data_IF_236903933755
#
_entry.id   IF_236903933755
#
_cell.length_a   1.000
_cell.length_b   1.000
_cell.length_c   1.000
_cell.angle_alpha   90.00
_cell.angle_beta   90.00
_cell.angle_gamma   90.00
#
_symmetry.space_group_name_H-M   'P 1'
#
loop_
_entity.id
_entity.type
_entity.pdbx_description
1 polymer ?
#
# COMPACT_ATOMS: atom_id res chain seq x y z
N UNK A 1 1.09 28.97 14.73
CA UNK A 1 -0.92 28.86 16.05
C UNK A 1 -1.86 28.30 14.91
N UNK A 2 -1.69 26.86 14.42
CA UNK A 2 -3.21 26.14 13.73
C UNK A 2 -4.22 26.31 15.09
N UNK A 3 -4.98 26.54 14.42
CA UNK A 3 -6.52 26.17 14.82
C UNK A 3 -6.98 25.30 14.17
N UNK A 4 -7.11 23.96 14.64
CA UNK A 4 -7.91 22.97 14.26
C UNK A 4 -9.65 23.53 13.69
N UNK A 5 -9.70 23.59 12.59
CA UNK A 5 -11.54 24.08 12.40
C UNK A 5 -12.22 22.81 12.92
N UNK A 6 -13.39 23.03 13.26
CA UNK A 6 -14.37 21.95 14.58
C UNK A 6 -14.81 21.08 13.07
N UNK A 7 -14.66 19.87 12.47
CA UNK A 7 -15.53 19.17 12.20
C UNK A 7 -16.88 18.48 12.89
N UNK A 8 -17.66 18.78 12.10
CA UNK A 8 -18.92 17.78 13.15
C UNK A 8 -17.90 16.11 12.95
N UNK A 9 -18.26 15.69 14.07
CA UNK A 9 -18.07 14.00 14.67
C UNK A 9 -18.90 13.39 13.70
N UNK A 10 -18.17 12.39 12.60
CA UNK A 10 -18.87 11.64 11.94
C UNK A 10 -19.14 12.04 10.00
N UNK A 11 -18.73 13.08 9.74
CA UNK A 11 -18.96 12.98 8.15
C UNK A 11 -17.67 13.26 7.59
N UNK A 12 -17.40 12.29 6.50
CA UNK A 12 -16.42 11.82 5.95
C UNK A 12 -16.23 13.52 5.20
N UNK A 13 -14.61 13.28 5.19
CA UNK A 13 -13.73 14.37 4.56
C UNK A 13 -13.97 14.70 2.90
N UNK A 14 -13.79 13.22 2.31
CA UNK A 14 -14.77 13.10 0.63
C UNK A 14 -15.45 12.40 0.73
N UNK A 15 -16.19 12.44 -0.42
CA UNK A 15 -18.07 11.90 -0.91
C UNK A 15 -17.86 11.66 -1.78
N UNK A 16 -18.01 10.79 -2.78
CA UNK A 16 -17.98 10.54 -4.19
C UNK A 16 -19.53 9.52 -4.21
N UNK A 17 -20.88 10.39 -4.71
CA UNK A 17 -21.95 9.60 -5.15
C UNK A 17 -22.60 9.27 -6.27
N UNK A 18 -22.64 7.92 -7.07
CA UNK A 18 -22.75 7.45 -8.38
C UNK A 18 -21.89 8.38 -8.96
N UNK A 19 -20.57 9.25 -8.97
CA UNK A 19 -19.83 9.45 -9.93
C UNK A 19 -19.63 8.63 -11.42
N UNK A 20 -19.93 9.45 -12.54
CA UNK A 20 -19.08 8.98 -13.48
C UNK A 20 -18.76 9.47 -14.73
N UNK A 21 -17.98 9.49 -14.91
CA UNK A 21 -17.10 10.06 -15.87
C UNK A 21 -16.95 9.42 -17.56
N UNK A 22 -17.07 10.20 -18.40
CA UNK A 22 -17.01 10.05 -19.52
C UNK A 22 -15.88 10.56 -20.69
N UNK A 23 -15.26 9.67 -21.77
CA UNK A 23 -14.22 10.26 -22.41
C UNK A 23 -14.96 9.76 -24.08
N UNK A 24 -15.78 10.40 -24.75
CA UNK A 24 -16.42 9.82 -25.68
C UNK A 24 -17.17 8.90 -25.87
N UNK A 25 -16.90 7.63 -26.17
CA UNK A 25 -17.40 6.35 -25.76
C UNK A 25 -16.69 5.46 -24.82
N UNK A 26 -16.09 5.78 -24.34
CA UNK A 26 -15.43 5.35 -23.13
C UNK A 26 -15.85 5.73 -21.50
N UNK A 27 -16.25 5.05 -20.75
CA UNK A 27 -16.44 5.33 -19.79
C UNK A 27 -15.69 4.89 -18.51
N UNK A 28 -14.54 6.15 -18.24
CA UNK A 28 -13.52 5.99 -17.67
C UNK A 28 -14.06 5.80 -15.82
N UNK A 29 -15.14 6.03 -15.68
CA UNK A 29 -15.74 5.58 -14.21
C UNK A 29 -17.47 5.41 -14.38
N UNK A 30 -17.83 4.37 -13.55
CA UNK A 30 -19.19 4.22 -13.91
C UNK A 30 -20.14 4.10 -12.12
N UNK A 31 -20.24 4.78 -12.08
CA UNK A 31 -21.54 5.27 -10.80
C UNK A 31 -20.96 4.94 -9.55
N UNK A 32 -18.80 5.30 -9.47
CA UNK A 32 -18.12 5.03 -8.30
C UNK A 32 -18.88 5.74 -7.19
N UNK A 33 -18.94 4.88 -5.71
CA UNK A 33 -19.73 5.71 -4.56
C UNK A 33 -18.39 5.41 -3.65
N UNK A 34 -18.20 6.48 -3.06
CA UNK A 34 -16.97 6.19 -2.27
C UNK A 34 -16.81 7.14 -1.16
N UNK A 35 -16.54 7.06 0.49
CA UNK A 35 -16.55 7.71 1.30
C UNK A 35 -15.35 7.82 1.66
N UNK A 36 -14.27 8.99 1.93
CA UNK A 36 -13.13 8.98 3.19
C UNK A 36 -12.61 9.82 4.62
N UNK A 37 -12.57 9.00 5.44
CA UNK A 37 -12.46 9.73 6.83
C UNK A 37 -11.88 10.53 6.85
N UNK A 38 -11.85 12.35 7.62
CA UNK A 38 -10.76 12.84 7.80
C UNK A 38 -9.41 12.10 8.67
N UNK A 39 -7.73 12.29 8.36
CA UNK A 39 -7.05 11.64 8.76
C UNK A 39 -6.88 10.49 7.74
N UNK A 40 -7.59 9.58 6.52
CA UNK A 40 -7.50 8.44 6.45
C UNK A 40 -6.63 8.48 5.63
N UNK A 41 -5.60 7.49 5.52
CA UNK A 41 -4.71 7.04 4.41
C UNK A 41 -5.72 5.87 3.35
N UNK A 42 -5.97 6.60 2.28
CA UNK A 42 -6.49 5.56 1.04
C UNK A 42 -5.84 5.33 0.17
N UNK A 43 -5.27 3.76 -0.30
CA UNK A 43 -4.85 3.43 -0.58
C UNK A 43 -6.06 3.59 -2.48
N UNK A 44 -5.46 3.32 -3.97
CA UNK A 44 -6.69 3.59 -4.67
C UNK A 44 -6.13 2.26 -5.89
N UNK A 45 -6.10 1.41 -6.20
CA UNK A 45 -5.29 0.41 -7.18
C UNK A 45 -6.43 -0.01 -7.94
N UNK A 46 -5.20 -0.84 -8.83
CA UNK A 46 -5.51 -1.44 -10.24
C UNK A 46 -5.59 -1.66 -11.21
N UNK A 47 -5.33 -2.07 -12.36
CA UNK A 47 -4.72 -2.04 -13.85
C UNK A 47 -4.33 -0.77 -14.11
N UNK A 48 -3.31 -0.74 -15.29
CA UNK A 48 -3.41 0.56 -16.30
C UNK A 48 -4.58 0.58 -17.26
N UNK A 49 -5.23 2.16 -16.66
CA UNK A 49 -6.46 2.55 -17.53
C UNK A 49 -7.67 2.09 -16.79
N UNK A 50 -7.85 1.69 -15.80
CA UNK A 50 -9.07 1.09 -14.84
C UNK A 50 -9.85 2.61 -14.11
N UNK A 51 -9.06 3.96 -14.52
CA UNK A 51 -9.90 5.09 -13.96
C UNK A 51 -9.52 5.63 -12.75
N UNK A 52 -8.22 5.29 -12.14
CA UNK A 52 -7.39 5.66 -10.97
C UNK A 52 -7.53 7.24 -11.26
N UNK A 53 -6.58 8.08 -12.17
CA UNK A 53 -5.91 9.09 -12.60
C UNK A 53 -7.19 9.84 -12.74
N UNK A 54 -8.38 9.64 -13.54
CA UNK A 54 -9.99 10.59 -13.73
C UNK A 54 -10.22 10.21 -12.03
N UNK A 55 -10.65 9.57 -11.72
CA UNK A 55 -11.04 9.65 -9.93
C UNK A 55 -10.39 10.47 -9.12
N UNK A 56 -8.42 10.29 -9.30
CA UNK A 56 -8.05 11.56 -8.79
C UNK A 56 -8.24 13.00 -9.53
N UNK A 57 -8.39 13.01 -10.62
CA UNK A 57 -8.16 14.64 -11.22
C UNK A 57 -9.90 15.22 -10.67
N UNK A 58 -11.04 13.80 -10.79
CA UNK A 58 -12.14 14.45 -10.22
C UNK A 58 -12.28 15.18 -8.49
N UNK A 59 -11.63 14.42 -7.89
CA UNK A 59 -10.96 14.56 -6.82
C UNK A 59 -10.32 16.23 -6.58
N UNK A 60 -9.33 15.94 -7.33
CA UNK A 60 -8.82 17.06 -7.49
C UNK A 60 -9.30 18.71 -8.04
N UNK A 61 -10.62 18.64 -8.45
CA UNK A 61 -11.06 19.21 -9.06
C UNK A 61 -10.65 20.09 -10.72
N UNK A 62 -9.71 18.88 -11.29
CA UNK A 62 -8.73 19.07 -12.37
C UNK A 62 -10.27 18.84 -13.62
N UNK A 63 -10.76 18.26 -13.31
CA UNK A 63 -12.14 17.25 -14.23
C UNK A 63 -13.06 17.40 -13.45
N UNK A 64 -14.28 17.37 -14.57
CA UNK A 64 -15.61 17.33 -13.68
C UNK A 64 -16.82 15.70 -13.84
N UNK A 65 -17.07 15.19 -13.01
CA UNK A 65 -18.28 14.00 -13.59
C UNK A 65 -19.28 14.23 -13.91
N UNK A 66 -19.31 13.90 -15.02
CA UNK A 66 -20.93 13.74 -15.91
C UNK A 66 -22.14 13.85 -15.49
N UNK A 67 -22.03 12.62 -14.46
CA UNK A 67 -23.32 12.46 -13.29
C UNK A 67 -22.73 12.04 -11.90
N UNK A 68 -23.96 12.35 -10.95
CA UNK A 68 -23.30 11.95 -9.75
C UNK A 68 -22.93 13.21 -8.94
N UNK A 69 -22.44 12.59 -7.57
CA UNK A 69 -21.78 14.28 -7.12
C UNK A 69 -20.76 14.14 -6.38
N UNK A 70 -19.56 15.09 -6.34
CA UNK A 70 -18.15 15.04 -5.61
C UNK A 70 -18.33 16.15 -4.68
N UNK A 71 -18.00 15.51 -3.08
CA UNK A 71 -18.25 16.40 -2.06
C UNK A 71 -16.71 16.29 -1.59
N UNK A 72 -16.03 17.30 -1.16
CA UNK A 72 -14.91 17.52 -0.59
C UNK A 72 -14.94 18.26 0.78
N UNK A 73 -14.62 18.26 1.97
CA UNK A 73 -14.57 19.12 2.95
C UNK A 73 -15.77 19.98 2.88
N UNK A 74 -17.00 19.58 2.57
CA UNK A 74 -18.26 20.20 2.74
C UNK A 74 -18.74 20.69 1.41
N UNK A 75 -17.24 20.87 0.22
CA UNK A 75 -17.61 21.47 -0.58
C UNK A 75 -18.52 20.80 -2.12
N UNK A 76 -19.36 21.02 -2.23
CA UNK A 76 -19.87 19.94 -3.86
C UNK A 76 -18.95 20.87 -4.96
N UNK A 77 -18.09 19.92 -5.31
CA UNK A 77 -17.09 19.91 -6.58
C UNK A 77 -18.23 20.07 -8.33
N UNK A 78 -19.15 19.37 -7.92
CA UNK A 78 -19.67 18.93 -9.01
C UNK A 78 -20.73 20.78 -9.40
N UNK A 79 -20.72 21.31 -8.39
CA UNK A 79 -21.72 22.85 -8.48
C UNK A 79 -20.72 23.80 -8.23
N UNK A 80 -19.54 23.68 -8.65
CA UNK A 80 -18.57 24.62 -8.71
C UNK A 80 -18.31 25.49 -10.33
N UNK A 81 -18.37 26.63 -10.40
CA UNK A 81 -17.32 27.18 -11.74
C UNK A 81 -16.26 27.10 -11.84
N UNK A 82 -15.51 27.19 -13.22
CA UNK A 82 -14.15 27.38 -13.45
C UNK A 82 -13.30 28.09 -11.98
N UNK A 83 -13.87 29.50 -11.29
CA UNK A 83 -13.13 29.71 -10.40
C UNK A 83 -13.42 29.50 -9.13
N UNK A 84 -14.36 29.12 -8.51
CA UNK A 84 -14.67 27.77 -7.84
C UNK A 84 -13.31 26.90 -7.47
N UNK A 85 -13.20 25.90 -8.27
CA UNK A 85 -12.73 24.74 -9.10
C UNK A 85 -11.26 25.10 -8.60
N UNK A 86 -10.64 26.64 -9.30
CA UNK A 86 -9.77 27.07 -9.44
C UNK A 86 -9.06 27.58 -7.97
N UNK A 87 -10.43 27.87 -6.73
CA UNK A 87 -10.07 28.59 -5.48
C UNK A 87 -9.72 27.15 -4.73
N UNK A 88 -10.97 26.56 -4.63
CA UNK A 88 -10.41 24.65 -4.04
C UNK A 88 -9.49 24.27 -4.13
N UNK A 89 -8.65 24.08 -5.59
CA UNK A 89 -7.49 23.37 -6.10
C UNK A 89 -6.35 24.15 -5.08
N UNK A 90 -6.43 25.53 -4.99
CA UNK A 90 -5.24 26.20 -3.95
C UNK A 90 -5.69 26.24 -2.43
N UNK A 91 -6.48 26.38 -2.39
CA UNK A 91 -7.32 26.14 -0.95
C UNK A 91 -7.12 24.67 -0.28
N UNK A 92 -7.85 23.98 -1.09
CA UNK A 92 -7.88 22.21 -0.04
C UNK A 92 -7.48 21.21 -0.34
N UNK A 93 -6.40 21.51 -1.56
CA UNK A 93 -5.72 20.16 -2.30
C UNK A 93 -4.29 20.70 -2.30
N UNK A 94 -3.34 19.27 -1.72
CA UNK A 94 -1.93 19.23 -2.52
C UNK A 94 -2.16 18.18 -3.70
N UNK A 95 -1.54 18.20 -4.46
CA UNK A 95 -0.93 17.61 -5.79
C UNK A 95 -0.01 16.92 -5.97
N UNK A 96 0.46 15.75 -5.96
CA UNK A 96 1.50 15.01 -6.06
C UNK A 96 1.36 14.52 -7.48
N UNK A 97 2.43 14.58 -8.21
CA UNK A 97 2.17 13.45 -9.77
C UNK A 97 3.16 12.66 -9.97
N UNK A 98 2.56 11.88 -10.93
CA UNK A 98 4.24 10.82 -11.53
C UNK A 98 5.05 11.46 -12.11
N UNK A 99 4.60 12.50 -13.13
CA UNK A 99 5.21 13.56 -13.82
C UNK A 99 5.53 14.54 -13.11
N UNK A 100 6.84 15.08 -12.10
CA UNK A 100 7.17 16.22 -10.99
C UNK A 100 6.46 17.36 -11.54
N UNK A 101 6.42 17.76 -13.03
CA UNK A 101 5.52 19.45 -13.46
C UNK A 101 5.91 20.45 -12.58
N UNK A 102 7.84 20.29 -12.27
CA UNK A 102 8.34 21.23 -12.25
C UNK A 102 9.03 22.89 -12.77
N UNK A 103 8.76 23.75 -13.05
CA UNK A 103 9.39 24.76 -13.80
C UNK A 103 11.04 24.40 -14.02
N UNK A 104 11.14 23.51 -14.84
CA UNK A 104 12.60 23.70 -15.36
C UNK A 104 13.69 24.72 -14.89
N UNK A 105 13.28 26.49 -14.96
CA UNK A 105 14.32 27.83 -15.23
C UNK A 105 13.37 28.23 -14.03
N UNK A 106 13.03 27.59 -12.92
CA UNK A 106 12.85 28.09 -11.27
C UNK A 106 13.65 26.81 -10.56
N UNK A 107 14.10 27.46 -9.31
CA UNK A 107 14.76 26.67 -8.18
C UNK A 107 14.09 25.98 -7.69
N UNK A 108 14.79 24.89 -6.62
CA UNK A 108 13.61 24.07 -5.84
C UNK A 108 12.67 24.86 -5.08
N UNK A 109 13.38 26.24 -3.93
CA UNK A 109 12.37 27.12 -3.62
C UNK A 109 11.19 27.99 -4.16
N UNK A 110 12.22 28.26 -5.26
CA UNK A 110 10.81 29.39 -6.29
C UNK A 110 9.77 28.11 -7.06
N UNK A 111 10.29 26.90 -6.41
CA UNK A 111 8.68 26.46 -7.60
C UNK A 111 8.31 25.98 -6.63
N UNK A 112 8.50 25.71 -5.05
CA UNK A 112 7.23 25.42 -3.52
C UNK A 112 6.68 27.40 -4.09
N UNK A 113 7.00 28.45 -4.19
CA UNK A 113 6.74 29.56 -3.89
C UNK A 113 5.94 30.03 -4.88
N UNK A 114 5.91 29.29 -6.11
CA UNK A 114 4.78 29.66 -7.12
C UNK A 114 2.96 29.03 -6.59
N UNK A 115 3.34 27.86 -5.53
CA UNK A 115 2.12 27.29 -4.97
C UNK A 115 1.52 28.63 -4.12
N UNK A 116 2.26 28.90 -3.37
CA UNK A 116 2.04 30.67 -2.07
C UNK A 116 1.85 31.64 -3.01
N UNK A 117 1.97 31.83 -4.08
CA UNK A 117 1.66 33.15 -4.98
C UNK A 117 0.35 33.44 -5.74
N UNK A 118 0.11 31.84 -5.76
CA UNK A 118 -1.91 31.59 -6.00
C UNK A 118 -2.40 31.48 -4.96
N UNK A 119 -2.31 31.47 -3.56
CA UNK A 119 -2.69 31.52 -2.30
C UNK A 119 -2.60 32.86 -1.39
N UNK A 120 -1.27 33.31 -1.33
CA UNK A 120 -1.03 34.16 -0.76
C UNK A 120 0.05 35.32 -0.62
N UNK A 121 0.60 35.85 0.03
CA UNK A 121 1.68 36.61 -0.46
C UNK A 121 3.05 35.59 -0.30
N UNK A 122 3.94 35.19 -1.29
CA UNK A 122 5.11 34.23 -1.53
C UNK A 122 5.78 34.45 -0.09
N UNK A 123 6.23 33.70 0.72
CA UNK A 123 6.88 33.89 2.23
C UNK A 123 8.59 32.50 1.75
N UNK A 124 9.41 33.25 1.65
CA UNK A 124 10.31 32.36 0.93
C UNK A 124 10.82 31.88 2.16
N UNK A 125 10.69 32.25 3.48
CA UNK A 125 11.38 31.13 5.07
C UNK A 125 10.46 29.86 4.85
N UNK A 126 9.27 30.50 4.78
CA UNK A 126 8.05 29.19 4.93
C UNK A 126 8.10 28.33 3.56
N UNK A 127 8.61 28.55 2.54
CA UNK A 127 9.33 27.80 1.72
C UNK A 127 10.43 26.60 1.73
N UNK A 128 11.60 27.71 2.51
CA UNK A 128 12.64 26.54 2.79
C UNK A 128 12.31 25.83 3.93
N UNK A 129 11.89 25.87 5.00
CA UNK A 129 10.81 25.18 6.24
C UNK A 129 10.51 24.22 5.47
N UNK A 130 9.56 23.75 4.13
CA UNK A 130 8.85 23.22 3.82
C UNK A 130 9.70 22.22 3.20
N UNK A 131 10.60 22.53 2.15
CA UNK A 131 11.71 22.36 1.50
C UNK A 131 12.82 20.88 2.56
N UNK A 132 12.84 21.97 3.54
CA UNK A 132 13.74 21.08 5.14
C UNK A 132 12.86 20.12 5.41
N UNK A 133 11.72 20.07 5.73
CA UNK A 133 10.94 18.99 6.30
C UNK A 133 10.87 17.84 5.03
N UNK A 134 11.11 17.83 4.11
CA UNK A 134 11.20 17.20 3.34
C UNK A 134 12.76 16.02 2.63
N UNK A 135 13.66 17.08 3.61
CA UNK A 135 15.31 17.17 3.53
C UNK A 135 15.70 17.01 2.43
N UNK A 136 15.27 18.45 1.85
CA UNK A 136 15.74 19.79 0.76
C UNK A 136 16.64 20.97 1.49
N UNK A 137 16.81 21.07 2.45
CA UNK A 137 17.07 22.40 3.21
C UNK A 137 18.72 23.05 2.31
N UNK A 138 19.53 22.18 2.32
CA UNK A 138 20.79 22.38 1.53
C UNK A 138 20.81 22.56 -0.31
N UNK A 139 19.38 22.27 -0.89
CA UNK A 139 19.38 22.39 -2.07
C UNK A 139 18.28 23.51 -2.78
N UNK A 140 17.97 24.60 -2.16
CA UNK A 140 16.98 25.84 -2.20
C UNK A 140 17.83 26.15 -3.21
N UNK A 141 18.57 26.62 -3.69
CA UNK A 141 19.13 26.79 -4.90
C UNK A 141 19.15 26.37 -6.15
N UNK A 142 19.07 24.99 -6.04
CA UNK A 142 19.28 24.12 -7.26
C UNK A 142 18.16 23.79 -8.12
N UNK A 143 17.94 24.19 -9.48
CA UNK A 143 17.29 23.62 -10.37
C UNK A 143 16.78 21.89 -10.70
N UNK A 144 15.65 22.03 -11.23
CA UNK A 144 15.30 20.29 -11.44
C UNK A 144 16.45 19.91 -12.00
N UNK A 145 17.49 20.18 -13.52
CA UNK A 145 18.20 19.41 -13.95
C UNK A 145 19.55 19.07 -13.10
N UNK A 146 19.21 19.71 -11.45
CA UNK A 146 20.51 19.47 -10.94
C UNK A 146 20.88 18.34 -9.35
N UNK A 147 18.67 18.57 -9.86
CA UNK A 147 18.21 17.34 -8.76
C UNK A 147 17.86 15.91 -9.19
N UNK A 148 17.97 14.89 -8.73
CA UNK A 148 17.88 13.98 -8.86
C UNK A 148 16.27 13.32 -8.82
N UNK A 149 15.57 12.58 -9.35
CA UNK A 149 14.23 12.51 -9.56
C UNK A 149 13.90 12.20 -8.47
N UNK A 150 14.23 11.23 -6.84
CA UNK A 150 13.45 11.57 -5.84
C UNK A 150 13.58 12.61 -5.43
N UNK A 151 14.69 13.73 -5.31
CA UNK A 151 14.80 14.79 -4.75
C UNK A 151 13.50 15.94 -5.49
N UNK A 152 13.61 15.92 -6.67
CA UNK A 152 12.80 16.12 -7.92
C UNK A 152 11.46 15.89 -7.03
N UNK A 153 10.83 15.13 -6.71
CA UNK A 153 9.41 14.32 -6.09
C UNK A 153 9.42 14.98 -4.69
N UNK A 154 10.05 14.71 -3.95
CA UNK A 154 10.16 15.71 -3.32
C UNK A 154 10.26 17.04 -2.75
N UNK A 155 10.83 18.31 -3.66
CA UNK A 155 10.13 19.01 -4.47
C UNK A 155 8.57 19.29 -4.86
N UNK A 156 8.51 18.26 -5.22
CA UNK A 156 6.41 18.60 -5.66
C UNK A 156 5.73 18.11 -4.05
N UNK A 157 6.33 17.61 -3.33
CA UNK A 157 5.50 17.24 -2.30
C UNK A 157 5.36 18.13 -1.52
N UNK A 158 6.47 18.97 -1.38
CA UNK A 158 6.56 20.48 -0.13
C UNK A 158 6.19 21.29 -1.05
N UNK A 159 5.91 21.67 -2.50
CA UNK A 159 5.10 22.58 -3.06
C UNK A 159 3.26 21.87 -2.51
N UNK A 160 3.34 20.58 -2.87
CA UNK A 160 1.97 19.97 -2.68
C UNK A 160 1.07 20.50 -1.07
N UNK A 161 2.41 20.66 -0.20
CA UNK A 161 2.12 20.93 1.53
C UNK A 161 2.12 22.08 1.71
N UNK A 162 2.70 23.03 1.03
CA UNK A 162 3.05 24.94 1.16
C UNK A 162 1.67 25.65 1.88
N UNK A 163 0.67 24.89 1.19
CA UNK A 163 -0.73 25.99 1.61
C UNK A 163 -1.74 25.28 2.74
N UNK A 164 -0.92 24.01 3.41
CA UNK A 164 -1.35 23.12 4.42
C UNK A 164 -3.12 22.95 3.87
N UNK A 165 -3.11 21.87 2.53
CA UNK A 165 -4.32 21.49 2.07
C UNK A 165 -4.94 20.46 3.18
N UNK A 166 -6.09 20.22 3.05
CA UNK A 166 -6.83 19.14 4.09
C UNK A 166 -6.83 17.60 3.07
N UNK A 167 -6.38 17.34 1.98
CA UNK A 167 -6.61 16.57 1.13
C UNK A 167 -5.50 16.62 0.32
N UNK A 168 -4.58 15.12 0.57
CA UNK A 168 -3.59 15.10 -0.30
C UNK A 168 -3.84 14.02 -1.15
N UNK A 169 -3.38 14.80 -2.46
CA UNK A 169 -3.85 13.51 -3.78
C UNK A 169 -2.33 12.94 -4.09
N UNK A 170 -1.75 11.75 -4.82
CA UNK A 170 -0.72 11.66 -5.15
C UNK A 170 -0.84 10.32 -6.49
N UNK A 171 -0.57 10.56 -7.42
CA UNK A 171 -0.68 9.93 -8.67
C UNK A 171 0.50 9.21 -8.76
N UNK A 172 0.88 8.00 -8.39
CA UNK A 172 2.13 6.81 -8.79
C UNK A 172 3.01 7.74 -8.05
N UNK A 173 3.08 8.05 -6.84
CA UNK A 173 4.37 8.87 -6.37
C UNK A 173 5.67 8.53 -6.33
N UNK A 174 5.52 7.60 -6.38
CA UNK A 174 6.95 6.32 -6.24
C UNK A 174 7.42 5.73 -7.62
N UNK A 175 6.71 5.94 -8.71
CA UNK A 175 6.77 4.98 -9.97
C UNK A 175 7.72 4.99 -11.04
N UNK A 176 8.66 6.24 -10.65
CA UNK A 176 9.69 6.25 -11.50
C UNK A 176 10.97 6.50 -10.48
N UNK A 177 10.98 6.52 -9.56
CA UNK A 177 11.72 6.28 -8.14
C UNK A 177 12.81 5.15 -8.43
N UNK A 178 14.08 5.34 -8.19
CA UNK A 178 14.98 4.04 -7.30
C UNK A 178 14.84 3.72 -6.11
N UNK A 179 14.59 2.02 -5.23
CA UNK A 179 14.71 1.81 -3.95
C UNK A 179 14.68 3.12 -2.95
N UNK A 180 15.69 3.62 -3.06
CA UNK A 180 16.22 3.84 -1.61
C UNK A 180 15.25 5.54 -1.76
N UNK A 181 15.33 6.43 -2.58
CA UNK A 181 14.39 7.84 -3.19
C UNK A 181 12.87 7.02 -2.83
N UNK A 182 12.45 6.06 -2.93
CA UNK A 182 10.85 5.36 -2.75
C UNK A 182 10.92 5.20 -1.45
N UNK A 183 11.48 5.06 -0.89
CA UNK A 183 11.66 4.48 1.11
C UNK A 183 11.59 6.11 1.47
N UNK A 184 12.16 6.94 0.61
CA UNK A 184 12.04 7.98 1.65
C UNK A 184 10.64 9.03 1.37
N UNK A 185 10.49 8.70 0.13
CA UNK A 185 9.16 9.40 -0.32
C UNK A 185 8.06 8.86 0.77
N UNK A 186 7.95 7.41 0.92
CA UNK A 186 6.97 6.62 1.87
C UNK A 186 7.52 6.96 3.59
N UNK A 187 8.01 7.37 3.76
CA UNK A 187 8.47 7.77 5.22
C UNK A 187 8.10 8.96 4.97
N UNK A 188 8.12 10.11 3.98
CA UNK A 188 7.18 11.40 3.81
C UNK A 188 6.01 11.27 4.31
N UNK A 189 5.08 10.01 3.62
CA UNK A 189 3.93 9.88 3.33
C UNK A 189 3.43 9.75 4.36
N UNK A 190 4.06 8.81 5.16
CA UNK A 190 3.80 8.08 6.63
C UNK A 190 4.25 8.91 7.86
N UNK A 191 4.77 10.10 7.37
CA UNK A 191 4.89 11.28 8.91
C UNK A 191 3.46 11.87 8.52
N UNK A 192 3.40 12.48 7.29
CA UNK A 192 1.96 13.20 6.91
C UNK A 192 1.11 12.59 7.50
N UNK A 193 0.79 11.48 7.56
CA UNK A 193 -0.37 10.40 7.89
C UNK A 193 -0.49 10.46 9.21
N UNK A 194 0.55 10.17 10.24
CA UNK A 194 0.89 10.17 11.39
C UNK A 194 0.88 11.95 12.13
N UNK A 195 0.47 12.85 11.51
CA UNK A 195 0.50 13.91 11.27
C UNK A 195 -1.13 14.26 11.58
N UNK A 196 -1.85 13.88 10.67
CA UNK A 196 -3.67 13.68 10.44
C UNK A 196 -3.98 14.98 9.63
N UNK A 197 -2.83 14.44 8.56
CA UNK A 197 -3.48 14.14 6.83
C UNK A 197 -4.22 13.26 6.27
N UNK A 198 -5.15 13.81 5.32
CA UNK A 198 -6.06 12.86 4.80
C UNK A 198 -5.54 12.90 3.45
N UNK A 199 -4.94 11.18 2.78
CA UNK A 199 -4.21 11.12 2.28
C UNK A 199 -4.88 10.14 0.95
N UNK A 200 -5.19 10.10 -0.52
CA UNK A 200 -5.61 9.69 -1.27
C UNK A 200 -4.24 9.35 -2.04
N UNK A 201 -3.79 7.94 -2.46
CA UNK A 201 -2.59 7.88 -3.27
C UNK A 201 -3.14 6.49 -4.15
N UNK A 202 -3.05 6.99 -5.28
CA UNK A 202 -3.16 6.02 -6.66
C UNK A 202 -1.87 5.56 -6.72
N UNK A 203 -1.87 3.80 -6.99
CA UNK A 203 -0.49 3.14 -6.88
C UNK A 203 -1.45 1.63 -7.97
N UNK A 204 0.33 0.83 -8.36
CA UNK A 204 -0.43 -0.16 -8.76
C UNK A 204 1.16 -0.96 -7.99
N UNK A 205 1.69 -0.34 -6.71
CA UNK A 205 2.75 -0.89 -6.28
C UNK A 205 2.05 -1.83 -4.72
N UNK A 206 1.75 -2.96 -4.99
CA UNK A 206 1.11 -3.54 -3.50
C UNK A 206 1.74 -2.97 -1.99
N UNK A 207 3.14 -3.05 -2.00
CA UNK A 207 3.64 -2.33 -1.15
C UNK A 207 3.58 -1.23 -0.18
N UNK A 208 2.92 -0.32 -1.43
CA UNK A 208 2.26 1.01 -1.04
C UNK A 208 1.36 1.19 -0.68
N UNK A 209 0.42 0.23 -1.56
CA UNK A 209 -0.69 0.07 -0.66
C UNK A 209 -1.01 -0.82 1.20
N UNK A 210 -0.04 -1.20 1.11
CA UNK A 210 -0.10 -1.80 2.50
C UNK A 210 0.36 -0.60 3.49
N UNK A 211 0.30 0.22 3.26
CA UNK A 211 0.95 1.42 4.28
C UNK A 211 -0.60 2.28 4.50
N UNK A 212 -1.21 1.88 3.47
CA UNK A 212 -2.93 3.11 3.82
C UNK A 212 -3.52 1.76 4.67
N UNK A 213 -4.29 2.77 5.58
CA UNK A 213 -5.36 1.85 6.31
C UNK A 213 -6.47 1.58 5.55
N UNK A 214 -6.98 1.46 4.42
CA UNK A 214 -7.90 1.28 3.41
C UNK A 214 -7.32 1.01 2.01
N UNK A 215 -7.77 0.36 1.48
CA UNK A 215 -7.24 0.00 0.12
C UNK A 215 -8.65 -0.41 -1.12
N UNK A 216 -8.93 0.39 -1.99
CA UNK A 216 -9.94 0.09 -3.32
C UNK A 216 -9.09 -0.19 -4.38
N UNK A 217 -9.78 -1.52 -4.82
CA UNK A 217 -9.68 -1.63 -6.26
C UNK A 217 -10.04 -0.82 -6.93
N UNK A 218 -10.03 0.27 -8.37
CA UNK A 218 -10.65 0.36 -9.46
C UNK A 218 -10.51 -0.70 -10.62
N UNK A 219 -11.53 -1.32 -11.14
CA UNK A 219 -11.47 -1.76 -12.56
C UNK A 219 -12.27 -1.91 -13.16
N UNK A 220 -12.22 -1.90 -14.81
CA UNK A 220 -12.52 -0.89 -15.38
C UNK A 220 -14.20 0.21 -15.28
N UNK A 221 -13.30 1.33 -14.55
CA UNK A 221 -14.22 2.21 -13.95
C UNK A 221 -15.36 1.59 -13.07
N UNK A 222 -15.31 0.81 -11.97
CA UNK A 222 -16.12 0.43 -10.87
C UNK A 222 -15.31 0.09 -9.69
N UNK A 223 -15.67 0.25 -8.67
CA UNK A 223 -14.93 -0.18 -7.62
C UNK A 223 -15.11 -1.38 -7.34
N UNK A 224 -14.37 -2.27 -7.03
CA UNK A 224 -14.52 -3.96 -7.18
C UNK A 224 -14.60 -3.88 -5.98
N UNK A 225 -15.53 -4.88 -5.38
CA UNK A 225 -15.66 -5.47 -4.17
C UNK A 225 -14.68 -6.43 -3.57
N UNK A 226 -13.47 -5.68 -2.89
CA UNK A 226 -12.49 -6.18 -2.49
C UNK A 226 -12.55 -6.59 -0.87
N UNK A 227 -12.61 -7.59 -0.61
CA UNK A 227 -12.53 -8.32 0.58
C UNK A 227 -11.30 -8.16 1.27
N UNK A 228 -10.05 -7.33 1.27
CA UNK A 228 -9.22 -6.71 0.91
C UNK A 228 -8.15 -6.70 2.20
N UNK A 229 -9.14 -6.50 3.43
CA UNK A 229 -8.41 -5.54 4.87
C UNK A 229 -8.23 -7.63 5.23
N UNK A 230 -9.55 -8.38 4.99
CA UNK A 230 -9.57 -9.69 5.79
C UNK A 230 -8.01 -10.47 5.41
N UNK A 231 -8.16 -10.47 3.76
CA UNK A 231 -7.03 -10.96 2.88
C UNK A 231 -5.45 -10.77 3.05
N UNK A 232 -5.28 -9.41 3.58
CA UNK A 232 -4.26 -9.08 3.62
C UNK A 232 -3.73 -8.99 5.44
N UNK A 233 -4.86 -8.78 5.70
CA UNK A 233 -4.26 -9.33 7.24
C UNK A 233 -4.13 -11.18 7.68
N UNK A 234 -4.84 -11.69 6.89
CA UNK A 234 -4.18 -12.97 6.79
C UNK A 234 -3.12 -13.28 6.05
N UNK A 235 -2.82 -13.12 4.80
CA UNK A 235 -1.23 -12.95 4.63
C UNK A 235 -0.42 -12.46 5.63
N UNK A 236 -0.77 -11.61 6.04
CA UNK A 236 0.34 -11.24 7.25
C UNK A 236 0.61 -11.97 8.07
N UNK A 237 -0.39 -12.77 8.27
CA UNK A 237 -1.05 -13.26 9.51
C UNK A 237 0.18 -15.24 9.06
N UNK A 238 -0.11 -15.28 7.97
CA UNK A 238 0.47 -16.67 7.69
C UNK A 238 1.78 -16.53 7.47
N UNK A 239 2.68 -15.29 6.92
CA UNK A 239 3.91 -15.08 7.03
C UNK A 239 5.08 -14.97 8.53
N UNK A 240 3.79 -14.65 9.18
CA UNK A 240 3.89 -14.39 10.80
C UNK A 240 4.43 -16.05 11.21
N UNK A 241 3.18 -16.51 11.31
CA UNK A 241 3.04 -17.95 11.92
C UNK A 241 4.45 -18.42 10.74
N UNK A 242 4.54 -18.77 9.73
CA UNK A 242 5.35 -19.07 8.65
C UNK A 242 7.28 -18.98 9.58
N UNK A 243 7.31 -17.56 9.38
CA UNK A 243 8.56 -17.24 10.40
C UNK A 243 8.66 -17.42 11.61
N UNK A 244 7.65 -17.69 12.75
CA UNK A 244 7.64 -18.27 14.15
C UNK A 244 7.51 -19.88 13.88
N UNK A 245 7.36 -20.83 12.88
CA UNK A 245 7.22 -22.32 12.52
C UNK A 245 8.95 -22.10 12.16
N UNK A 246 9.37 -21.15 11.12
CA UNK A 246 11.24 -21.70 10.85
C UNK A 246 11.83 -21.43 12.37
N UNK A 247 11.33 -20.84 13.30
CA UNK A 247 12.51 -20.46 14.75
C UNK A 247 12.28 -21.52 14.86
N UNK A 248 11.06 -22.23 15.33
CA UNK A 248 10.80 -23.62 16.20
C UNK A 248 11.71 -24.27 15.37
N UNK A 249 11.77 -24.72 14.11
CA UNK A 249 12.20 -26.02 13.46
C UNK A 249 14.01 -25.53 13.54
N UNK A 250 14.40 -24.48 14.25
CA UNK A 250 15.97 -24.20 14.51
C UNK A 250 16.03 -24.54 15.59
N UNK A 251 14.89 -24.34 16.60
CA UNK A 251 15.13 -24.58 18.36
C UNK A 251 15.69 -23.41 18.57
N UNK A 252 15.30 -22.19 18.29
CA UNK A 252 15.28 -20.60 18.72
C UNK A 252 14.20 -20.20 19.28
N UNK A 253 14.64 -18.95 20.30
CA UNK A 253 12.97 -18.70 21.03
C UNK A 253 12.34 -18.21 19.43
N UNK A 254 10.77 -17.69 19.60
CA UNK A 254 10.34 -17.32 19.23
C UNK A 254 9.71 -16.10 19.75
N UNK A 255 10.75 -14.65 19.35
CA UNK A 255 10.62 -13.22 19.62
C UNK A 255 10.00 -12.52 19.07
N UNK A 256 9.07 -11.96 19.36
CA UNK A 256 8.54 -11.10 18.49
C UNK A 256 9.03 -9.93 17.74
N UNK A 257 9.82 -10.03 18.20
CA UNK A 257 11.31 -8.58 18.01
C UNK A 257 12.04 -9.23 16.74
N UNK A 258 12.74 -10.57 16.85
CA UNK A 258 13.24 -11.44 15.76
C UNK A 258 12.94 -11.47 14.40
N UNK A 259 11.49 -11.55 14.36
CA UNK A 259 10.24 -11.36 13.37
C UNK A 259 10.68 -10.46 12.25
N UNK A 260 11.06 -10.40 11.39
CA UNK A 260 11.21 -9.48 10.28
C UNK A 260 10.19 -9.96 9.15
N UNK A 261 9.47 -9.35 9.16
CA UNK A 261 8.31 -9.47 7.52
C UNK A 261 9.15 -8.17 6.43
N UNK A 262 9.27 -8.70 5.33
CA UNK A 262 9.95 -7.36 4.34
C UNK A 262 8.71 -6.62 4.41
N UNK A 263 7.63 -6.42 4.42
CA UNK A 263 6.49 -5.29 4.37
C UNK A 263 6.18 -5.14 6.03
N UNK A 264 6.71 -4.96 7.15
CA UNK A 264 6.26 -5.00 8.31
C UNK A 264 7.03 -3.96 9.06
N UNK A 265 7.26 -2.38 9.14
CA UNK A 265 8.04 -1.77 9.72
C UNK A 265 8.27 -1.68 11.20
N UNK A 266 6.45 -2.02 11.59
CA UNK A 266 6.12 -2.50 13.25
C UNK A 266 5.21 -4.25 13.54
N UNK A 267 6.12 -4.52 13.98
CA UNK A 267 5.39 -6.04 14.10
C UNK A 267 4.06 -5.95 15.19
N UNK A 268 4.18 -5.10 16.09
CA UNK A 268 3.71 -5.08 17.27
C UNK A 268 1.77 -5.34 17.25
N UNK A 269 1.00 -4.62 15.72
CA UNK A 269 -0.40 -4.62 15.75
C UNK A 269 -0.28 -5.99 15.49
N UNK A 270 0.36 -6.85 14.37
CA UNK A 270 0.57 -7.78 14.04
C UNK A 270 0.11 -8.80 15.00
N UNK A 271 1.19 -8.28 15.89
CA UNK A 271 1.15 -9.49 17.26
C UNK A 271 0.00 -9.72 17.88
N UNK A 272 -0.50 -8.35 18.43
CA UNK A 272 -1.70 -8.19 19.05
C UNK A 272 -3.06 -8.55 18.39
N UNK A 273 -2.99 -8.60 16.99
CA UNK A 273 -3.94 -9.15 16.57
C UNK A 273 -4.61 -10.85 16.44
N UNK A 274 -3.00 -11.20 15.79
CA UNK A 274 -2.84 -13.00 16.27
C UNK A 274 -3.12 -13.48 17.16
N UNK A 275 -3.06 -12.49 18.39
CA UNK A 275 -3.58 -13.27 19.91
C UNK A 275 -4.93 -13.37 19.68
N UNK A 276 -5.26 -11.73 19.79
CA UNK A 276 -7.14 -11.51 19.48
C UNK A 276 -7.68 -12.86 18.65
N UNK A 277 -6.91 -13.01 17.60
CA UNK A 277 -7.74 -14.26 16.60
C UNK A 277 -7.20 -15.85 17.07
N UNK A 278 -6.48 -15.90 18.16
CA UNK A 278 -6.42 -16.76 18.80
C UNK A 278 -5.54 -17.87 18.22
N UNK A 279 -4.47 -17.67 17.48
CA UNK A 279 -3.65 -18.35 16.47
C UNK A 279 -1.82 -18.42 17.65
N UNK A 280 -2.11 -17.47 18.21
CA UNK A 280 -0.36 -17.00 19.23
C UNK A 280 -0.58 -16.92 20.43
N UNK A 281 -0.30 -17.17 21.45
CA UNK A 281 -0.26 -16.66 23.10
C UNK A 281 1.27 -15.85 22.60
N UNK A 282 0.87 -14.93 23.82
CA UNK A 282 2.02 -13.63 24.23
C UNK A 282 2.63 -14.38 25.77
N UNK A 283 3.91 -14.39 25.93
CA UNK A 283 4.54 -14.30 26.69
C UNK A 283 5.37 -13.13 27.41
N UNK A 284 5.42 -11.95 27.34
CA UNK A 284 6.51 -10.88 27.39
C UNK A 284 6.64 -11.08 25.99
N UNK A 285 8.17 -11.18 25.74
CA UNK A 285 8.60 -10.81 24.38
C UNK A 285 8.47 -12.32 23.66
N UNK A 286 8.22 -13.01 24.18
CA UNK A 286 7.68 -14.44 23.22
C UNK A 286 6.38 -14.79 22.81
N UNK A 287 6.43 -15.79 22.13
CA UNK A 287 5.18 -15.92 21.25
C UNK A 287 5.21 -17.55 21.31
N UNK A 288 4.00 -18.17 21.60
CA UNK A 288 3.76 -19.75 21.60
C UNK A 288 2.62 -19.93 20.51
N UNK A 289 3.06 -21.46 19.53
CA UNK A 289 1.55 -21.34 19.09
C UNK A 289 0.39 -21.59 19.85
N UNK A 290 -0.93 -21.46 19.61
CA UNK A 290 -2.09 -22.13 20.02
C UNK A 290 -2.10 -23.25 18.79
N UNK A 291 -3.07 -24.59 19.14
CA UNK A 291 -3.49 -25.18 18.42
C UNK A 291 -3.72 -24.98 16.88
N UNK A 292 -4.55 -23.96 17.16
CA UNK A 292 -5.06 -23.29 16.10
C UNK A 292 -4.13 -22.70 14.89
N UNK A 293 -3.58 -22.08 15.57
CA UNK A 293 -2.12 -21.20 14.83
C UNK A 293 -0.85 -22.33 14.53
N UNK A 294 -1.15 -23.58 15.25
CA UNK A 294 0.23 -24.46 14.90
C UNK A 294 -0.31 -25.57 13.16
N UNK A 295 -1.63 -25.89 13.56
CA UNK A 295 -2.52 -26.04 12.40
C UNK A 295 -2.34 -25.41 11.27
N UNK A 296 -2.16 -24.23 11.23
CA UNK A 296 -2.15 -23.19 9.94
C UNK A 296 -1.08 -22.85 9.61
N UNK A 297 -0.08 -22.53 10.51
CA UNK A 297 1.89 -22.58 9.36
C UNK A 297 1.82 -23.59 9.12
N UNK A 298 1.65 -25.33 9.81
CA UNK A 298 1.70 -26.36 9.09
C UNK A 298 1.42 -26.24 7.68
N UNK A 299 0.00 -26.21 7.63
CA UNK A 299 -0.32 -26.27 6.38
C UNK A 299 0.14 -25.28 5.30
N UNK A 300 0.50 -24.12 5.51
CA UNK A 300 1.33 -22.86 5.04
C UNK A 300 2.90 -23.17 4.66
N UNK A 301 3.46 -23.96 5.39
CA UNK A 301 4.89 -24.64 5.06
C UNK A 301 4.69 -25.64 4.71
N UNK A 302 3.52 -26.33 4.13
CA UNK A 302 3.30 -27.61 3.56
C UNK A 302 3.29 -27.42 2.20
N UNK A 303 2.33 -26.14 1.95
CA UNK A 303 1.97 -25.72 0.53
C UNK A 303 3.00 -25.18 -0.20
N UNK A 304 4.26 -24.16 0.70
CA UNK A 304 4.82 -23.40 0.67
C UNK A 304 6.42 -24.90 -0.21
N UNK A 305 6.47 -25.54 0.71
CA UNK A 305 7.36 -26.53 0.30
C UNK A 305 6.99 -27.30 -0.50
N UNK A 306 5.64 -27.81 -0.74
CA UNK A 306 5.63 -28.32 -1.89
C UNK A 306 5.01 -27.79 -3.32
N UNK A 307 5.55 -26.41 -3.37
CA UNK A 307 5.10 -25.75 -4.37
C UNK A 307 7.00 -25.06 -4.84
N UNK A 308 7.93 -25.27 -4.00
CA UNK A 308 8.77 -25.32 -4.36
C UNK A 308 9.71 -26.59 -4.63
N UNK A 309 9.03 -27.58 -4.46
CA UNK A 309 9.52 -29.00 -4.96
C UNK A 309 8.38 -29.70 -6.60
N UNK A 310 7.43 -29.05 -6.88
CA UNK A 310 7.02 -28.60 -8.29
C UNK A 310 7.92 -27.76 -9.05
N UNK A 311 8.20 -26.34 -8.35
CA UNK A 311 8.86 -25.54 -9.68
C UNK A 311 10.31 -25.95 -9.47
N UNK A 312 11.08 -26.28 -8.70
CA UNK A 312 12.24 -27.02 -9.00
C UNK A 312 12.95 -27.88 -9.49
N UNK A 313 11.56 -29.44 -9.00
CA UNK A 313 12.18 -30.78 -9.30
C UNK A 313 11.23 -30.74 -10.83
N UNK A 314 9.83 -29.89 -11.40
CA UNK A 314 9.46 -30.32 -12.89
C UNK A 314 9.21 -29.48 -13.72
N UNK A 315 9.57 -28.07 -12.93
CA UNK A 315 9.41 -26.90 -14.10
C UNK A 315 11.04 -26.40 -14.27
N UNK A 316 12.06 -26.76 -13.51
CA UNK A 316 13.23 -26.53 -13.42
C UNK A 316 14.00 -24.64 -13.39
N UNK A 317 12.93 -24.34 -12.08
CA UNK A 317 13.37 -22.75 -12.25
C UNK A 317 14.46 -22.67 -11.72
N UNK A 318 15.06 -21.68 -11.40
CA UNK A 318 16.47 -21.26 -10.48
C UNK A 318 15.74 -20.80 -9.52
N UNK A 319 16.78 -21.02 -8.46
CA UNK A 319 16.51 -20.82 -6.77
C UNK A 319 15.85 -19.58 -6.21
N UNK A 320 16.28 -18.48 -6.91
CA UNK A 320 15.31 -17.12 -6.47
C UNK A 320 14.01 -17.09 -6.95
N UNK A 321 13.95 -17.27 -8.10
CA UNK A 321 12.26 -17.66 -9.09
C UNK A 321 11.68 -18.73 -8.06
N UNK A 322 12.11 -19.70 -8.09
CA UNK A 322 11.47 -20.67 -7.00
C UNK A 322 11.04 -20.29 -5.53
N UNK A 323 11.95 -19.50 -5.03
CA UNK A 323 10.94 -18.83 -3.47
C UNK A 323 10.38 -17.80 -3.62
N UNK A 324 10.68 -16.75 -4.60
CA UNK A 324 9.49 -15.93 -4.59
C UNK A 324 7.98 -16.30 -5.40
N UNK A 325 8.38 -17.68 -6.05
CA UNK A 325 7.21 -17.85 -6.52
C UNK A 325 6.34 -19.19 -5.65
N UNK A 326 6.77 -19.63 -4.84
CA UNK A 326 6.80 -20.71 -4.14
C UNK A 326 5.73 -19.41 -2.54
N UNK A 327 6.44 -18.38 -2.13
CA UNK A 327 5.62 -17.61 -1.42
C UNK A 327 4.23 -17.29 -2.18
N UNK A 328 4.34 -16.78 -2.84
CA UNK A 328 2.88 -16.18 -3.79
C UNK A 328 1.89 -16.89 -4.02
N UNK A 329 2.39 -18.80 -4.09
CA UNK A 329 1.63 -20.26 -4.19
C UNK A 329 1.07 -20.14 -3.17
N UNK A 330 1.50 -20.23 -2.02
CA UNK A 330 0.75 -21.05 -0.66
C UNK A 330 -0.47 -20.04 0.23
N UNK A 331 -0.65 -19.08 -0.36
CA UNK A 331 -1.61 -18.55 -0.64
C UNK A 331 -2.90 -18.83 -0.99
N UNK A 332 -2.50 -18.98 -2.27
CA UNK A 332 -3.45 -19.32 -3.29
C UNK A 332 -3.88 -20.36 -3.15
N UNK A 333 -3.01 -21.51 -3.05
CA UNK A 333 -3.53 -22.94 -2.65
C UNK A 333 -4.18 -23.59 -1.86
N UNK A 334 -5.42 -24.12 -2.23
CA UNK A 334 -6.08 -24.59 -1.00
C UNK A 334 -5.53 -26.29 -0.49
N UNK A 335 -6.29 -26.87 0.17
CA UNK A 335 -5.86 -28.18 0.89
C UNK A 335 -5.58 -28.91 -0.53
N UNK A 336 -6.83 -29.34 -1.17
CA UNK A 336 -7.44 -30.20 -2.13
C UNK A 336 -6.02 -29.83 -2.84
N UNK A 337 -5.58 -29.03 -3.56
CA UNK A 337 -4.53 -28.68 -4.74
C UNK A 337 -3.34 -28.93 -4.39
N UNK A 338 -3.24 -28.94 -3.17
CA UNK A 338 -1.62 -29.11 -2.16
C UNK A 338 -1.47 -30.70 -2.33
N UNK A 339 -2.94 -31.21 -1.78
CA UNK A 339 -2.34 -32.60 -1.74
C UNK A 339 -2.50 -33.68 -3.14
N UNK A 340 -3.18 -32.51 -4.14
CA UNK A 340 -2.87 -33.41 -5.63
C UNK A 340 -1.38 -33.03 -6.23
N UNK A 341 -0.74 -31.80 -5.64
CA UNK A 341 0.66 -31.67 -5.95
C UNK A 341 1.46 -32.72 -4.98
N UNK A 342 1.01 -32.87 -3.70
CA UNK A 342 1.79 -34.06 -3.11
C UNK A 342 1.52 -35.61 -3.96
N UNK A 343 0.86 -35.97 -4.22
CA UNK A 343 0.75 -37.18 -4.63
C UNK A 343 1.00 -37.45 -6.00
N UNK A 344 1.55 -36.07 -6.90
CA UNK A 344 2.14 -36.26 -8.19
C UNK A 344 3.26 -36.05 -7.98
N UNK A 345 3.93 -35.44 -6.83
CA UNK A 345 5.50 -35.52 -6.63
C UNK A 345 5.88 -36.80 -5.77
N UNK A 346 4.67 -38.01 -5.79
CA UNK A 346 5.13 -38.91 -4.79
C UNK A 346 5.29 -38.64 -3.83
N UNK A 347 4.91 -37.95 -2.79
CA UNK A 347 4.69 -37.72 -1.36
C UNK A 347 6.52 -37.08 -0.67
N UNK A 348 7.23 -36.08 -1.76
CA UNK A 348 8.26 -36.23 -0.80
C UNK A 348 8.47 -35.78 0.46
N UNK A 349 9.29 -36.22 1.25
CA UNK A 349 9.90 -36.10 2.63
C UNK A 349 10.21 -35.38 2.78
N UNK A 350 11.05 -33.79 2.13
CA UNK A 350 11.77 -32.76 2.19
C UNK A 350 11.92 -31.90 0.32
N UNK A 351 11.90 -30.37 0.72
CA UNK A 351 11.77 -29.77 -0.19
C UNK A 351 13.34 -29.55 -0.77
N UNK A 352 13.42 -28.91 -1.93
CA UNK A 352 14.74 -29.21 -2.36
C UNK A 352 16.03 -28.14 -1.22
N UNK A 353 15.71 -27.93 -0.40
CA UNK A 353 16.69 -27.02 0.46
C UNK A 353 16.75 -28.03 2.02
N UNK A 354 16.19 -29.44 1.62
CA UNK A 354 16.26 -30.63 2.74
C UNK A 354 15.56 -30.04 4.03
N UNK A 355 14.52 -29.45 3.72
CA UNK A 355 13.74 -29.24 5.09
C UNK A 355 12.32 -30.34 5.05
N UNK A 356 12.09 -30.55 6.30
CA UNK A 356 10.91 -31.63 5.85
C UNK A 356 9.64 -31.10 5.76
N UNK A 357 9.05 -31.93 4.91
CA UNK A 357 7.30 -31.29 4.42
C UNK A 357 6.23 -31.58 5.27
N UNK A 358 5.71 -30.90 6.15
CA UNK A 358 4.74 -31.51 6.90
C UNK A 358 3.55 -32.24 6.18
N UNK A 359 3.28 -33.86 6.69
CA UNK A 359 2.48 -34.73 6.09
C UNK A 359 0.78 -34.12 6.04
N UNK A 360 0.73 -34.27 4.89
CA UNK A 360 -1.15 -34.52 4.72
C UNK A 360 -2.21 -35.28 4.78
N UNK A 361 -2.92 -35.58 4.45
CA UNK A 361 -4.16 -36.26 4.40
C UNK A 361 -4.10 -37.74 3.50
N UNK A 362 -3.51 -36.61 2.14
CA UNK A 362 -3.11 -37.61 1.06
C UNK A 362 -1.64 -38.85 1.56
N UNK A 363 -1.27 -38.20 2.22
CA UNK A 363 0.15 -39.09 2.47
C UNK A 363 -0.17 -40.05 3.11
N UNK A 364 0.41 -41.40 2.81
CA UNK A 364 0.20 -42.76 3.37
C UNK A 364 1.00 -42.81 4.71
N UNK A 365 0.20 -43.13 6.06
CA UNK A 365 1.22 -43.48 7.51
C UNK A 365 2.26 -44.19 7.31
N UNK A 366 2.96 -43.30 7.75
CA UNK A 366 4.87 -43.42 7.76
C UNK A 366 5.54 -44.77 9.14
N UNK A 367 4.73 -45.95 8.18
CA UNK A 367 5.05 -47.16 9.32
C UNK A 367 4.82 -48.60 8.47
N UNK A 368 5.41 -48.68 7.47
CA UNK A 368 5.81 -49.86 6.24
C UNK A 368 6.30 -50.40 5.37
N UNK A 369 7.81 -49.79 5.59
CA UNK A 369 8.36 -50.10 4.50
C UNK A 369 7.78 -51.52 3.94
N UNK A 370 7.43 -51.64 3.01
CA UNK A 370 7.20 -52.94 2.04
C UNK A 370 8.61 -53.45 1.56
N UNK A 371 9.41 -53.70 1.92
CA UNK A 371 10.44 -54.88 1.18
C UNK A 371 9.60 -55.52 -0.46
N UNK A 372 10.22 -55.26 -0.96
CA UNK A 372 10.14 -55.88 -2.38
C UNK A 372 11.55 -55.77 -2.93
#
# INVERSE_FOLDING_TARGET
>A
MDRPIPQAAGSPLVRLEGATKRFGSVTALDRVSLDVSPGEWLAVMGPSGSGKTTLLNLLGGLDRADEGRVTVGGTELTALDDDGLTRYRRDQVGLVFQQFHLLPYLTALENVMVAQHYHSMADEREAAEALARVGLGDFLDRRPSQLSGGEQQRVCIARALINHPRLILADEPTGNLDAENERRVLEIFSELHRAGHTLIVVTHAAHVGRLADRRIVLDHGKLADMPLVASEMAVRFDHFLEHMWYLEEQGEPVLYRNIRLPDVLHPEPTVEALVEEGFATRNGETLHFTERGSERARDLVRRHRLSECLMAGTLHLADPEVEATACRLEHVLDESVADAICAFLQHPASCPHGKRIPAGDCCPPRGKRVSA
#
